data_IF_399163107756
#
_entry.id   IF_399163107756
#
_cell.length_a   1.000
_cell.length_b   1.000
_cell.length_c   1.000
_cell.angle_alpha   90.00
_cell.angle_beta   90.00
_cell.angle_gamma   90.00
#
_symmetry.space_group_name_H-M   'P 1'
#
loop_
_entity.id
_entity.type
_entity.pdbx_description
1 polymer ?
#
# COMPACT_ATOMS: atom_id res chain seq x y z
N UNK A 1 -46.28 63.14 -11.78
CA UNK A 1 -45.45 62.09 -12.44
C UNK A 1 -45.07 61.56 -11.07
N UNK A 2 -44.90 60.40 -11.24
CA UNK A 2 -44.05 59.26 -9.83
C UNK A 2 -43.50 58.35 -10.47
N UNK A 3 -42.45 59.05 -10.08
CA UNK A 3 -41.02 57.80 -10.37
C UNK A 3 -41.32 56.69 -9.56
N UNK A 4 -40.64 55.11 -10.35
CA UNK A 4 -39.64 54.29 -9.52
C UNK A 4 -40.77 53.06 -8.94
N UNK A 5 -40.68 51.72 -9.22
CA UNK A 5 -40.40 50.80 -8.79
C UNK A 5 -40.52 49.70 -9.74
N UNK A 6 -39.21 48.83 -9.40
CA UNK A 6 -39.14 46.94 -9.56
C UNK A 6 -39.72 45.80 -10.51
N UNK A 7 -38.91 45.63 -11.19
CA UNK A 7 -38.11 44.31 -10.30
C UNK A 7 -36.93 43.65 -11.06
N UNK A 8 -35.58 43.43 -10.58
CA UNK A 8 -34.94 42.73 -11.64
C UNK A 8 -35.16 41.07 -10.80
N UNK A 9 -35.20 40.78 -11.71
CA UNK A 9 -35.41 38.76 -11.43
C UNK A 9 -33.77 38.83 -11.57
N UNK A 10 -33.21 38.09 -10.28
CA UNK A 10 -31.66 37.67 -10.28
C UNK A 10 -32.23 36.07 -10.36
N UNK A 11 -32.31 34.90 -11.47
CA UNK A 11 -31.77 33.54 -11.32
C UNK A 11 -30.80 33.32 -10.05
N UNK A 12 -30.93 33.11 -9.14
CA UNK A 12 -30.01 32.04 -8.41
C UNK A 12 -30.11 30.69 -8.90
N UNK A 13 -28.77 30.72 -9.97
CA UNK A 13 -28.71 29.02 -10.35
C UNK A 13 -27.81 28.48 -8.46
N UNK A 14 -28.52 28.09 -8.22
CA UNK A 14 -28.33 27.33 -6.92
C UNK A 14 -27.95 25.59 -6.92
N UNK A 15 -26.78 25.83 -7.86
CA UNK A 15 -26.14 24.62 -8.46
C UNK A 15 -26.34 23.48 -7.15
N UNK A 16 -27.15 23.09 -7.12
CA UNK A 16 -27.65 21.59 -6.33
C UNK A 16 -25.95 20.28 -6.71
N UNK A 17 -24.60 20.78 -6.23
CA UNK A 17 -24.06 20.05 -6.43
C UNK A 17 -24.33 18.36 -5.95
N UNK A 18 -24.54 17.52 -6.29
CA UNK A 18 -24.91 15.96 -4.95
C UNK A 18 -24.28 15.79 -4.45
N UNK A 19 -24.47 15.58 -3.29
CA UNK A 19 -23.67 15.70 -2.19
C UNK A 19 -22.37 14.04 -2.07
N UNK A 20 -22.75 13.42 -3.56
CA UNK A 20 -21.62 12.52 -3.43
C UNK A 20 -20.16 13.03 -4.35
N UNK A 21 -19.97 13.94 -5.09
CA UNK A 21 -18.85 14.57 -5.44
C UNK A 21 -18.20 14.70 -4.37
N UNK A 22 -16.62 13.68 -4.36
CA UNK A 22 -15.61 13.65 -3.26
C UNK A 22 -15.94 12.98 -2.08
N UNK A 23 -16.24 11.90 -2.13
CA UNK A 23 -15.71 10.96 -1.33
C UNK A 23 -14.28 10.73 -1.61
N UNK A 24 -13.69 11.24 -1.02
CA UNK A 24 -11.81 11.04 -1.13
C UNK A 24 -11.85 9.53 -0.88
N UNK A 25 -11.97 8.14 -1.73
CA UNK A 25 -11.29 6.95 -1.20
C UNK A 25 -10.60 6.84 -0.11
N UNK A 26 -11.21 7.06 1.12
CA UNK A 26 -10.03 6.67 2.42
C UNK A 26 -9.04 5.38 1.85
N UNK A 27 -7.64 5.67 1.35
CA UNK A 27 -6.89 4.36 1.24
C UNK A 27 -5.51 4.24 2.17
N UNK A 28 -5.37 2.92 2.35
CA UNK A 28 -3.96 2.99 3.31
C UNK A 28 -2.85 3.60 2.68
N UNK A 29 -2.01 4.06 3.49
CA UNK A 29 -1.10 4.52 3.17
C UNK A 29 -0.01 3.74 2.06
N UNK A 30 0.02 2.57 2.18
CA UNK A 30 0.64 1.72 1.17
C UNK A 30 -0.05 0.31 1.00
N UNK A 31 -0.30 0.20 -0.13
CA UNK A 31 -1.65 -0.45 -0.77
C UNK A 31 -0.84 -1.34 -1.74
N UNK A 32 -0.06 -1.19 -2.43
CA UNK A 32 0.74 -1.72 -4.02
C UNK A 32 2.16 -1.21 -4.10
N UNK A 33 2.56 -1.71 -5.00
CA UNK A 33 4.47 -1.72 -5.36
C UNK A 33 4.05 -1.28 -6.85
N UNK A 34 4.66 -0.49 -7.02
CA UNK A 34 5.23 0.21 -8.74
C UNK A 34 4.08 0.37 -9.35
N UNK A 35 2.81 0.75 -9.04
CA UNK A 35 1.77 1.31 -9.28
C UNK A 35 1.21 0.01 -10.42
N UNK A 36 1.71 -1.71 -9.36
CA UNK A 36 1.14 -2.81 -10.79
C UNK A 36 0.57 -3.67 -9.37
N UNK A 37 1.49 -4.01 -8.43
CA UNK A 37 1.25 -5.29 -7.56
C UNK A 37 0.25 -4.82 -6.15
N UNK A 38 -0.30 -5.32 -6.31
CA UNK A 38 -1.65 -4.55 -5.07
C UNK A 38 -2.13 -5.19 -4.48
N UNK A 39 -2.40 -5.07 -3.26
CA UNK A 39 -3.18 -5.63 -1.60
C UNK A 39 -4.84 -5.90 -2.64
N UNK A 40 -5.17 -7.33 -2.12
CA UNK A 40 -6.30 -7.81 -2.79
C UNK A 40 -6.72 -8.12 -4.11
N UNK A 41 -5.83 -8.17 -4.86
CA UNK A 41 -5.80 -8.32 -6.26
C UNK A 41 -5.05 -9.39 -6.80
N UNK A 42 -5.04 -9.82 -7.71
CA UNK A 42 -3.94 -10.87 -8.19
C UNK A 42 -2.99 -10.94 -8.70
N UNK A 43 -1.96 -11.25 -8.62
CA UNK A 43 -0.57 -11.07 -9.37
C UNK A 43 -0.63 -10.35 -10.93
N UNK A 44 -0.32 -9.46 -11.02
CA UNK A 44 -0.53 -8.75 -12.51
C UNK A 44 -0.12 -9.53 -13.71
N UNK A 45 -0.73 -9.63 -14.65
CA UNK A 45 0.16 -10.43 -16.01
C UNK A 45 1.24 -10.47 -15.88
N UNK A 46 1.61 -8.89 -16.84
CA UNK A 46 2.88 -8.75 -16.99
C UNK A 46 4.63 -9.27 -15.93
N UNK A 47 3.91 -9.54 -14.64
CA UNK A 47 4.76 -10.24 -13.91
C UNK A 47 4.15 -11.94 -13.31
N UNK A 48 2.94 -12.37 -13.49
CA UNK A 48 2.75 -13.32 -13.21
C UNK A 48 2.71 -14.07 -15.05
N UNK A 49 2.68 -13.72 -15.93
CA UNK A 49 3.08 -14.39 -17.11
C UNK A 49 4.69 -14.76 -17.71
N UNK A 50 5.55 -14.51 -16.55
CA UNK A 50 6.72 -14.67 -16.46
C UNK A 50 6.90 -16.17 -16.55
N UNK A 51 7.27 -16.99 -16.97
CA UNK A 51 6.50 -18.16 -17.30
C UNK A 51 6.85 -19.55 -16.47
N UNK A 52 7.71 -18.89 -15.29
CA UNK A 52 8.97 -19.13 -14.47
C UNK A 52 8.54 -18.49 -13.15
N UNK A 53 7.39 -18.15 -12.81
CA UNK A 53 7.56 -17.85 -11.20
C UNK A 53 7.71 -18.99 -10.30
N UNK A 54 9.03 -19.08 -9.49
CA UNK A 54 9.32 -19.99 -8.30
C UNK A 54 8.39 -19.08 -7.19
N UNK A 55 7.34 -20.40 -6.77
CA UNK A 55 6.57 -20.14 -5.49
C UNK A 55 7.26 -21.05 -4.36
N UNK A 56 7.23 -20.58 -3.44
CA UNK A 56 7.42 -21.56 -1.91
C UNK A 56 6.11 -21.20 -1.01
N UNK A 57 6.12 -22.57 -0.58
CA UNK A 57 5.25 -22.98 0.60
C UNK A 57 3.99 -22.94 -0.32
N UNK A 58 4.21 -24.18 -1.19
CA UNK A 58 2.95 -25.03 -1.77
C UNK A 58 2.23 -23.76 -3.03
N UNK A 59 2.71 -22.40 -3.10
CA UNK A 59 2.39 -21.29 -4.00
C UNK A 59 1.89 -20.30 -3.20
N UNK A 60 2.01 -20.23 -1.92
CA UNK A 60 1.73 -19.59 -1.42
C UNK A 60 2.55 -18.31 -1.12
N UNK A 61 3.71 -18.04 -1.37
CA UNK A 61 4.33 -17.00 -1.73
C UNK A 61 5.56 -16.97 -2.91
N UNK A 62 5.78 -15.93 -3.24
CA UNK A 62 6.61 -15.75 -4.78
C UNK A 62 7.16 -14.48 -3.66
N UNK A 63 8.33 -14.95 -4.33
CA UNK A 63 9.89 -13.90 -3.47
C UNK A 63 10.37 -13.30 -5.48
N UNK A 64 10.30 -12.15 -5.35
CA UNK A 64 10.82 -11.12 -6.61
C UNK A 64 11.88 -10.31 -6.23
N UNK A 65 12.96 -9.94 -6.96
CA UNK A 65 14.26 -9.52 -6.87
C UNK A 65 13.97 -8.42 -7.66
N UNK A 66 14.64 -7.14 -7.46
CA UNK A 66 14.70 -6.12 -8.30
C UNK A 66 16.08 -6.11 -9.53
N UNK A 67 16.08 -5.35 -10.37
CA UNK A 67 17.19 -6.12 -11.51
C UNK A 67 18.22 -5.65 -11.07
N UNK A 68 18.57 -5.04 -9.58
CA UNK A 68 20.12 -5.28 -9.36
C UNK A 68 20.22 -6.63 -8.43
N UNK A 69 19.27 -7.17 -7.98
CA UNK A 69 19.22 -7.91 -7.43
C UNK A 69 20.08 -7.79 -5.51
N UNK A 70 19.80 -6.64 -5.32
CA UNK A 70 19.56 -5.74 -3.87
C UNK A 70 18.51 -5.67 -3.28
N UNK A 71 17.04 -5.89 -3.62
CA UNK A 71 15.78 -5.74 -2.86
C UNK A 71 14.93 -7.03 -3.41
N UNK A 72 14.33 -7.28 -2.10
CA UNK A 72 13.53 -8.30 -2.09
C UNK A 72 12.18 -8.15 -2.18
N UNK A 73 11.60 -8.63 -2.66
CA UNK A 73 9.47 -7.87 -2.59
C UNK A 73 8.92 -9.87 -2.45
N UNK A 74 8.45 -9.84 -1.50
CA UNK A 74 7.71 -11.17 -0.88
C UNK A 74 6.53 -11.03 -0.99
N UNK A 75 5.61 -11.48 -1.75
CA UNK A 75 4.22 -11.91 -1.75
C UNK A 75 3.66 -12.94 -1.37
N UNK A 76 2.54 -13.05 -0.47
CA UNK A 76 1.88 -13.48 0.40
C UNK A 76 0.45 -13.41 -0.30
N UNK A 77 0.24 -14.82 -0.94
CA UNK A 77 -1.30 -14.83 -0.80
C UNK A 77 -2.57 -15.69 -0.37
N UNK A 78 -1.97 -16.23 0.96
CA UNK A 78 -2.85 -16.81 1.58
C UNK A 78 -3.27 -18.58 1.11
N UNK A 79 -3.47 -19.51 1.79
CA UNK A 79 -4.47 -20.57 1.80
C UNK A 79 -4.53 -20.92 0.50
N UNK A 80 -3.29 -21.81 0.44
CA UNK A 80 -2.72 -23.14 -0.68
C UNK A 80 -2.55 -22.39 -1.72
N UNK A 81 -2.27 -21.18 -2.48
CA UNK A 81 -2.58 -20.96 -4.00
C UNK A 81 -1.80 -19.63 -3.92
N UNK A 82 -2.49 -19.00 -5.18
CA UNK A 82 -1.89 -18.16 -6.17
C UNK A 82 -2.81 -17.40 -6.40
N UNK A 83 -4.06 -16.75 -5.08
CA UNK A 83 -5.11 -16.03 -5.08
C UNK A 83 -4.72 -14.94 -5.06
N UNK A 84 -5.51 -14.04 -4.83
CA UNK A 84 -5.48 -12.71 -4.29
C UNK A 84 -3.88 -12.09 -3.47
N UNK A 85 -3.37 -11.26 -3.56
CA UNK A 85 -2.41 -10.68 -2.60
C UNK A 85 -2.76 -10.28 -1.05
N UNK A 86 -2.14 -10.96 -0.37
CA UNK A 86 -2.38 -10.49 1.02
C UNK A 86 -1.73 -9.99 1.94
N UNK A 87 -0.42 -9.58 1.77
CA UNK A 87 0.42 -9.11 1.97
C UNK A 87 1.85 -9.17 1.28
N UNK A 88 2.44 -7.79 1.49
CA UNK A 88 3.42 -7.62 0.57
C UNK A 88 4.81 -7.28 1.96
N UNK A 89 5.66 -7.61 1.61
CA UNK A 89 7.07 -7.62 2.69
C UNK A 89 8.24 -7.04 1.44
N UNK A 90 9.10 -5.77 1.70
CA UNK A 90 10.03 -5.28 1.18
C UNK A 90 11.44 -5.10 2.02
N UNK A 91 12.33 -5.95 1.46
CA UNK A 91 13.61 -5.50 2.36
C UNK A 91 14.96 -6.11 1.33
N UNK A 92 16.12 -5.76 2.24
CA UNK A 92 17.15 -5.89 1.57
C UNK A 92 17.73 -7.33 1.40
N UNK A 93 17.75 -7.53 -0.20
CA UNK A 93 18.37 -8.61 -0.48
C UNK A 93 19.64 -9.21 0.11
N UNK A 94 19.93 -9.83 1.34
CA UNK A 94 21.13 -10.28 2.11
C UNK A 94 21.83 -11.61 2.05
N UNK A 95 20.89 -12.60 0.65
CA UNK A 95 21.66 -13.82 0.37
C UNK A 95 20.57 -14.29 -0.86
N UNK A 96 21.72 -15.07 -1.82
CA UNK A 96 21.09 -15.46 -3.12
C UNK A 96 20.04 -16.73 -2.72
N UNK A 97 18.84 -16.03 -2.89
CA UNK A 97 17.58 -17.13 -2.96
C UNK A 97 17.51 -17.51 -4.28
N UNK A 98 17.54 -19.18 -4.60
CA UNK A 98 17.35 -19.65 -5.91
C UNK A 98 16.32 -19.68 -6.48
N UNK A 99 14.89 -19.59 -5.40
CA UNK A 99 13.48 -19.10 -5.88
C UNK A 99 13.27 -17.83 -6.04
N UNK A 100 14.03 -16.86 -6.07
CA UNK A 100 13.74 -15.48 -6.70
C UNK A 100 13.41 -15.53 -8.60
N UNK A 101 12.35 -14.16 -8.26
CA UNK A 101 12.10 -14.01 -9.49
C UNK A 101 12.35 -12.71 -9.90
N UNK A 102 13.22 -12.24 -11.02
CA UNK A 102 13.72 -11.37 -11.41
C UNK A 102 12.75 -10.47 -12.08
N UNK A 103 12.91 -9.41 -11.93
CA UNK A 103 11.86 -7.88 -12.00
C UNK A 103 12.81 -6.99 -12.60
N UNK A 104 11.97 -6.42 -13.92
CA UNK A 104 12.64 -4.98 -14.80
C UNK A 104 12.16 -3.89 -13.32
N UNK A 105 12.27 -4.17 -11.74
CA UNK A 105 11.82 -2.65 -10.88
C UNK A 105 13.17 -2.33 -10.81
N UNK A 106 13.42 -0.94 -10.48
CA UNK A 106 15.02 -0.44 -10.11
C UNK A 106 14.79 -0.89 -8.79
N UNK A 107 13.86 -0.46 -8.38
CA UNK A 107 13.60 -0.25 -6.15
C UNK A 107 11.88 -0.36 -6.78
N UNK A 108 11.98 -1.26 -5.52
CA UNK A 108 10.61 -1.43 -5.08
C UNK A 108 10.28 0.09 -4.01
N UNK A 109 9.00 0.29 -4.76
CA UNK A 109 8.05 1.12 -3.70
C UNK A 109 6.90 1.12 -3.80
N UNK A 110 6.28 2.03 -2.94
CA UNK A 110 4.58 2.20 -2.33
C UNK A 110 4.31 3.18 -3.55
N UNK A 111 3.13 3.34 -3.91
CA UNK A 111 2.24 4.36 -4.56
C UNK A 111 2.90 6.03 -4.05
N UNK A 112 3.06 6.11 -2.96
CA UNK A 112 3.13 7.39 -2.25
C UNK A 112 5.29 7.13 -2.18
N UNK A 113 5.23 6.79 -2.89
CA UNK A 113 6.85 6.77 -2.90
C UNK A 113 7.78 6.50 -1.60
N UNK A 114 7.51 5.54 -1.10
CA UNK A 114 8.34 5.02 0.36
C UNK A 114 9.08 4.20 -0.36
N UNK A 115 10.14 3.76 -0.41
CA UNK A 115 11.09 2.88 -0.62
C UNK A 115 12.43 2.71 0.37
N UNK A 116 12.95 1.56 0.45
CA UNK A 116 14.03 1.57 1.09
C UNK A 116 15.32 2.93 1.69
N UNK A 117 15.91 3.22 2.43
CA UNK A 117 16.87 4.00 2.25
C UNK A 117 16.52 5.29 3.19
N UNK A 118 14.50 5.80 2.81
CA UNK A 118 14.34 7.02 3.46
C UNK A 118 14.45 6.91 4.86
N UNK A 119 14.39 7.81 5.28
CA UNK A 119 14.71 8.30 6.88
C UNK A 119 13.30 8.36 7.32
N UNK A 120 13.41 8.23 8.36
CA UNK A 120 11.69 7.72 9.30
C UNK A 120 11.16 9.49 9.35
N UNK A 121 11.67 10.38 9.43
CA UNK A 121 11.24 11.78 9.46
C UNK A 121 10.62 12.16 7.95
N UNK A 122 10.96 11.33 6.82
CA UNK A 122 10.15 11.35 5.93
C UNK A 122 9.01 10.85 5.57
N UNK A 123 8.75 9.45 6.42
CA UNK A 123 7.54 8.70 6.59
C UNK A 123 6.67 9.41 7.56
N UNK A 124 7.01 9.95 8.44
CA UNK A 124 6.15 11.23 9.54
C UNK A 124 5.60 12.05 8.80
N UNK A 125 6.44 12.54 7.75
CA UNK A 125 6.05 14.11 7.27
C UNK A 125 5.09 13.96 6.35
N UNK A 126 5.00 12.06 5.17
CA UNK A 126 4.07 11.90 4.76
C UNK A 126 2.58 10.81 5.44
N UNK A 127 3.03 10.44 6.31
CA UNK A 127 1.77 9.51 6.84
C UNK A 127 1.45 10.36 8.43
N UNK A 128 1.85 11.23 8.52
CA UNK A 128 1.62 11.54 10.06
C UNK A 128 2.22 11.01 11.09
N UNK A 129 1.89 10.50 12.38
CA UNK A 129 2.11 9.77 13.46
C UNK A 129 1.49 8.10 13.61
N UNK A 130 2.40 6.99 13.80
CA UNK A 130 1.98 6.08 13.41
C UNK A 130 1.02 6.04 14.75
N UNK A 131 -0.01 4.62 14.99
CA UNK A 131 -0.74 4.42 15.46
C UNK A 131 -0.07 3.76 17.17
N UNK A 132 1.06 3.35 16.43
CA UNK A 132 2.37 2.48 17.72
C UNK A 132 3.41 2.37 16.79
N UNK A 133 4.42 3.03 17.99
CA UNK A 133 5.80 2.78 17.77
C UNK A 133 6.22 1.79 18.93
N UNK A 134 7.07 0.47 18.31
CA UNK A 134 7.70 -0.35 18.74
C UNK A 134 9.47 -0.08 18.67
N UNK A 135 10.37 -0.50 19.63
CA UNK A 135 11.69 -1.23 20.11
C UNK A 135 11.85 -1.94 20.04
N UNK A 136 12.62 -2.63 18.96
CA UNK A 136 13.15 -4.41 19.23
C UNK A 136 14.91 -4.43 18.26
N UNK A 137 15.74 -4.98 19.08
CA UNK A 137 16.85 -5.66 18.57
C UNK A 137 17.57 -3.84 17.83
N UNK A 138 17.39 -3.20 18.72
CA UNK A 138 18.09 -1.79 18.16
C UNK A 138 17.29 -1.14 16.85
N UNK A 139 16.32 -1.51 16.68
CA UNK A 139 15.31 -0.58 15.56
C UNK A 139 13.81 0.46 16.02
N UNK A 140 13.87 0.98 15.30
CA UNK A 140 12.32 1.84 15.33
C UNK A 140 11.24 1.44 14.39
N UNK A 141 9.68 0.60 14.81
CA UNK A 141 8.93 0.29 13.92
C UNK A 141 7.78 1.13 14.34
N UNK A 142 7.31 1.38 12.90
CA UNK A 142 5.93 2.11 12.77
C UNK A 142 4.95 1.35 12.46
N UNK A 143 3.97 1.66 13.42
CA UNK A 143 2.85 0.60 13.19
C UNK A 143 2.08 1.43 12.75
N UNK A 144 0.90 1.50 11.11
CA UNK A 144 -0.20 2.28 11.11
C UNK A 144 -1.46 0.95 10.76
N UNK A 145 -2.83 1.35 11.54
CA UNK A 145 -3.60 0.49 11.41
C UNK A 145 -4.37 0.86 11.05
N UNK A 146 -5.41 0.04 10.55
CA UNK A 146 -7.04 0.38 10.06
C UNK A 146 -8.23 -1.14 10.33
N UNK A 147 -8.58 -0.67 11.73
CA UNK A 147 -8.95 -1.89 12.02
C UNK A 147 -10.62 -1.52 12.07
N UNK A 148 -11.56 -0.05 11.58
CA UNK A 148 -12.44 -0.14 11.21
C UNK A 148 -13.44 -0.77 10.11
N UNK A 149 -14.11 -1.23 10.75
CA UNK A 149 -15.02 -2.88 9.62
C UNK A 149 -15.76 -1.76 8.37
N UNK A 150 -16.20 -0.21 8.78
CA UNK A 150 -16.72 0.78 8.35
C UNK A 150 -15.72 0.99 6.76
N UNK A 151 -14.52 1.17 7.34
CA UNK A 151 -13.37 1.68 6.14
C UNK A 151 -13.80 1.35 4.73
N UNK A 152 -14.08 2.28 3.72
CA UNK A 152 -14.14 1.59 2.70
C UNK A 152 -12.85 0.58 1.49
N UNK A 153 -11.97 0.96 1.85
CA UNK A 153 -10.82 -0.43 1.44
C UNK A 153 -11.09 -1.79 2.35
N UNK A 154 -11.64 -1.66 3.59
CA UNK A 154 -11.45 -2.92 3.97
C UNK A 154 -12.84 -3.68 4.16
N UNK A 155 -13.94 -2.60 3.71
CA UNK A 155 -15.23 -3.59 3.49
C UNK A 155 -14.76 -3.95 1.95
N UNK A 156 -14.27 -2.99 1.14
CA UNK A 156 -14.09 -3.89 -0.65
C UNK A 156 -13.33 -4.99 -0.15
N UNK A 157 -12.66 -5.55 0.66
CA UNK A 157 -12.17 -6.85 0.60
C UNK A 157 -12.79 -7.76 1.64
N UNK A 158 -13.22 -7.57 2.32
CA UNK A 158 -13.88 -8.10 3.63
C UNK A 158 -13.28 -8.30 4.42
N UNK A 159 -12.23 -7.63 4.71
CA UNK A 159 -11.14 -7.63 6.03
C UNK A 159 -11.64 -6.85 7.20
N UNK A 160 -11.18 -7.73 8.21
CA UNK A 160 -11.19 -7.13 9.68
C UNK A 160 -10.28 -6.10 10.05
N UNK A 161 -9.41 -5.91 9.40
CA UNK A 161 -7.94 -5.51 9.82
C UNK A 161 -7.12 -4.98 8.86
N UNK A 162 -6.19 -3.94 8.40
CA UNK A 162 -4.89 -3.78 8.09
C UNK A 162 -3.96 -2.98 8.38
N UNK A 163 -3.08 -3.40 7.83
CA UNK A 163 -1.67 -2.40 8.94
C UNK A 163 -0.60 -2.45 7.92
N UNK A 164 0.08 -1.73 8.35
CA UNK A 164 1.55 -1.51 7.38
C UNK A 164 2.42 -0.98 8.92
N UNK A 165 3.56 -1.97 8.36
CA UNK A 165 5.06 -1.91 9.01
C UNK A 165 6.17 -1.50 9.05
N UNK A 166 6.98 -0.06 9.05
CA UNK A 166 8.01 0.24 8.88
C UNK A 166 8.85 0.00 9.61
N UNK A 167 9.82 -0.80 9.39
CA UNK A 167 11.17 -1.01 10.41
C UNK A 167 12.50 -0.18 10.06
N UNK A 168 13.30 0.78 10.90
CA UNK A 168 14.47 1.34 10.48
C UNK A 168 15.51 0.75 11.94
N UNK A 169 16.45 1.20 11.10
CA UNK A 169 17.75 1.13 11.77
C UNK A 169 18.68 2.53 11.39
N UNK A 170 18.83 2.75 12.42
CA UNK A 170 20.09 4.21 12.34
C UNK A 170 19.03 5.52 11.67
N UNK A 171 17.83 5.41 12.37
CA UNK A 171 16.61 5.95 11.36
C UNK A 171 16.14 6.10 9.57
N UNK A 172 16.85 4.87 9.32
CA UNK A 172 16.66 4.74 7.57
C UNK A 172 16.10 3.18 7.82
N UNK A 173 14.74 3.29 6.65
CA UNK A 173 14.12 2.51 6.47
C UNK A 173 14.73 1.23 6.09
N UNK A 174 14.97 0.19 6.67
CA UNK A 174 15.57 -1.21 6.11
C UNK A 174 14.48 -2.16 5.73
N UNK A 175 13.29 -1.92 6.02
CA UNK A 175 12.30 -3.28 5.77
C UNK A 175 10.87 -2.30 5.62
N UNK A 176 9.85 -2.79 4.84
CA UNK A 176 8.49 -2.48 5.17
C UNK A 176 7.45 -3.53 4.68
N UNK A 177 6.15 -3.67 5.27
CA UNK A 177 5.53 -5.12 5.30
C UNK A 177 3.72 -4.09 5.34
N UNK A 178 3.20 -4.70 4.39
CA UNK A 178 2.09 -4.44 4.31
C UNK A 178 0.96 -5.33 3.93
N UNK A 179 -0.61 -5.30 4.87
CA UNK A 179 -1.46 -6.48 4.09
C UNK A 179 -2.67 -6.60 4.60
N UNK A 180 -3.59 -7.67 4.60
CA UNK A 180 -4.32 -7.46 5.52
C UNK A 180 -4.17 -8.98 7.13
N UNK A 181 -4.67 -7.95 8.03
CA UNK A 181 -4.44 -8.62 9.45
C UNK A 181 -5.37 -10.01 9.79
N UNK A 182 -4.80 -11.16 9.48
CA UNK A 182 -5.78 -12.07 9.91
C UNK A 182 -6.44 -12.04 11.29
N UNK A 183 -7.62 -12.32 11.07
CA UNK A 183 -8.35 -12.82 12.77
C UNK A 183 -7.87 -14.35 13.55
#
# INVERSE_FOLDING_TARGET
>A
MKSFFYTLMAIFFLGLVPPDSYAFESKPYSYEIGGSIQIGEPLPKNISTLSKIKYISDGEKAVLVNNSNKELLIIDFCCGGTGEIQRILVKHNTALNKYTNPTNFKTFSTGNEIKLGVENKKILSQLGEPNEVEYSDGRTIFHYIIDDSHHPFLKKYNMPAYFEKYTFKDNVLESFEFGFAYP
#
